data_IF_816846007288
#
_entry.id   IF_816846007288
#
_cell.length_a   1.000
_cell.length_b   1.000
_cell.length_c   1.000
_cell.angle_alpha   90.00
_cell.angle_beta   90.00
_cell.angle_gamma   90.00
#
_symmetry.space_group_name_H-M   'P 1'
#
loop_
_entity.id
_entity.type
_entity.pdbx_description
1 polymer ?
#
# COMPACT_ATOMS: atom_id res chain seq x y z
N UNK A 1 -10.83 6.07 8.84
CA UNK A 1 -11.82 5.24 9.00
C UNK A 1 -11.70 4.21 8.05
N UNK A 2 -12.06 4.20 6.77
CA UNK A 2 -12.30 3.50 6.33
C UNK A 2 -11.17 2.39 5.85
N UNK A 3 -10.36 2.81 5.24
CA UNK A 3 -9.10 2.52 4.98
C UNK A 3 -8.47 1.11 5.97
N UNK A 4 -8.24 1.55 7.19
CA UNK A 4 -7.88 0.72 7.82
C UNK A 4 -9.17 -0.28 8.57
N UNK A 5 -10.40 -0.16 7.93
CA UNK A 5 -11.45 -1.17 8.12
C UNK A 5 -11.04 -2.11 7.20
N UNK A 6 -10.64 -1.72 5.89
CA UNK A 6 -10.60 -2.21 4.74
C UNK A 6 -9.57 -3.72 4.81
N UNK A 7 -8.21 -2.63 5.40
CA UNK A 7 -6.85 -3.46 5.95
C UNK A 7 -7.42 -4.55 7.13
N UNK A 8 -7.74 -4.04 7.98
CA UNK A 8 -8.76 -5.57 8.70
C UNK A 8 -8.86 -6.67 8.47
N UNK A 9 -10.03 -6.14 7.57
CA UNK A 9 -11.27 -7.09 7.16
C UNK A 9 -10.42 -7.82 6.31
N UNK A 10 -9.41 -7.43 5.15
CA UNK A 10 -8.42 -8.03 4.72
C UNK A 10 -7.51 -9.20 5.05
N UNK A 11 -6.49 -8.94 6.31
CA UNK A 11 -6.22 -9.49 6.90
C UNK A 11 -7.19 -10.76 7.61
N UNK A 12 -8.29 -10.54 8.21
CA UNK A 12 -8.78 -11.44 8.58
C UNK A 12 -9.27 -12.46 7.82
N UNK A 13 -9.14 -11.97 6.74
CA UNK A 13 -9.58 -13.23 5.49
C UNK A 13 -8.72 -14.13 5.15
N UNK A 14 -7.61 -13.42 5.44
CA UNK A 14 -6.23 -13.97 5.19
C UNK A 14 -5.33 -14.92 6.32
N UNK A 15 -6.16 -14.89 7.34
CA UNK A 15 -6.04 -15.58 8.75
C UNK A 15 -4.64 -14.84 9.05
N UNK A 16 -4.33 -13.49 8.65
CA UNK A 16 -2.97 -13.10 9.23
C UNK A 16 -3.56 -12.15 10.16
N UNK A 17 -2.59 -12.32 11.64
CA UNK A 17 -2.82 -11.50 12.82
C UNK A 17 -2.17 -9.91 12.60
N UNK A 18 -3.10 -9.17 12.96
CA UNK A 18 -2.83 -7.92 12.70
C UNK A 18 -1.12 -7.64 13.97
N UNK A 19 -0.22 -7.13 13.17
CA UNK A 19 1.41 -6.95 13.31
C UNK A 19 1.86 -5.42 12.90
N UNK A 20 2.76 -4.94 13.75
CA UNK A 20 3.38 -3.35 13.29
C UNK A 20 4.02 -3.35 11.56
N UNK A 21 4.32 -4.59 11.04
CA UNK A 21 5.02 -5.05 9.92
C UNK A 21 4.47 -6.24 9.39
N UNK A 22 4.53 -6.56 8.06
CA UNK A 22 4.47 -7.67 7.51
C UNK A 22 5.42 -7.94 6.20
N UNK A 23 5.98 -8.96 5.88
CA UNK A 23 6.57 -9.36 4.38
C UNK A 23 6.16 -8.99 3.83
N UNK A 24 7.06 -9.38 2.48
CA UNK A 24 6.52 -9.06 0.89
C UNK A 24 5.18 -10.38 0.50
N UNK A 25 5.09 -11.29 0.82
CA UNK A 25 4.28 -12.17 0.84
C UNK A 25 3.21 -12.20 1.50
N UNK A 26 3.11 -11.79 2.62
CA UNK A 26 1.29 -11.26 3.16
C UNK A 26 1.15 -9.84 2.52
N UNK A 27 2.00 -8.71 2.40
CA UNK A 27 1.35 -7.78 1.36
C UNK A 27 1.09 -7.78 0.32
N UNK A 28 1.55 -8.90 -0.94
CA UNK A 28 1.45 -9.35 -1.92
C UNK A 28 -0.54 -10.42 -1.61
N UNK A 29 -0.83 -10.73 -0.39
CA UNK A 29 -1.92 -11.68 -0.49
C UNK A 29 -2.96 -10.37 -0.24
N UNK A 30 -2.71 -9.26 0.67
CA UNK A 30 -3.42 -8.62 1.59
C UNK A 30 -3.80 -7.28 0.36
N UNK A 31 -2.91 -7.11 -0.90
CA UNK A 31 -3.07 -6.58 -2.25
C UNK A 31 -3.78 -7.25 -3.21
N UNK A 32 -3.72 -8.45 -3.11
CA UNK A 32 -4.15 -9.37 -4.89
C UNK A 32 -3.16 -8.81 -5.89
N UNK A 33 -1.55 -9.16 -5.46
CA UNK A 33 -0.94 -8.10 -6.45
C UNK A 33 0.58 -9.28 -6.35
N UNK A 34 1.05 -9.34 -7.52
CA UNK A 34 2.40 -10.79 -7.65
C UNK A 34 3.26 -10.08 -7.12
N UNK A 35 4.41 -10.87 -6.83
CA UNK A 35 5.34 -10.18 -6.13
C UNK A 35 6.23 -9.62 -7.00
N UNK A 36 6.60 -9.23 -8.35
CA UNK A 36 7.28 -8.35 -9.41
C UNK A 36 5.94 -6.98 -9.35
N UNK A 37 4.65 -7.14 -9.22
CA UNK A 37 4.15 -6.14 -8.84
C UNK A 37 4.69 -5.06 -7.59
N UNK A 38 4.77 -5.79 -6.61
CA UNK A 38 5.35 -5.52 -5.54
C UNK A 38 6.58 -4.84 -5.72
N UNK A 39 8.00 -5.35 -6.37
CA UNK A 39 9.38 -4.74 -6.69
C UNK A 39 9.01 -3.40 -7.47
N UNK A 40 7.73 -3.84 -8.28
CA UNK A 40 7.77 -2.55 -9.27
C UNK A 40 7.28 -1.04 -8.20
N UNK A 41 6.13 -1.46 -7.50
CA UNK A 41 5.66 -0.56 -6.63
C UNK A 41 6.79 0.46 -5.73
N UNK A 42 7.95 -0.57 -5.14
CA UNK A 42 9.07 -0.10 -4.26
C UNK A 42 10.25 0.51 -5.36
N UNK A 43 10.45 0.34 -6.53
CA UNK A 43 11.48 0.86 -7.37
C UNK A 43 10.77 2.34 -7.86
N UNK A 44 9.46 2.70 -7.56
CA UNK A 44 8.69 3.97 -8.01
C UNK A 44 8.53 5.11 -6.79
N UNK A 45 9.17 3.97 -5.52
CA UNK A 45 9.35 4.94 -4.32
C UNK A 45 10.06 6.10 -4.25
N UNK A 46 9.91 7.29 -4.50
CA UNK A 46 10.69 8.68 -4.85
C UNK A 46 9.96 9.81 -3.93
N UNK A 47 11.09 10.07 -3.22
CA UNK A 47 10.25 11.70 -2.41
C UNK A 47 11.20 13.08 -2.82
N UNK A 48 10.45 13.89 -2.60
CA UNK A 48 10.71 15.80 -3.05
C UNK A 48 11.72 16.34 -2.01
N UNK A 49 12.26 17.40 -2.69
CA UNK A 49 12.90 17.95 -1.82
C UNK A 49 12.13 18.61 -0.16
N UNK A 50 10.95 18.67 -0.19
CA UNK A 50 10.14 18.34 1.05
C UNK A 50 9.76 17.27 1.48
N UNK A 51 10.17 15.89 1.44
CA UNK A 51 9.77 15.03 2.03
C UNK A 51 8.89 14.64 1.24
N UNK A 52 7.90 14.95 0.46
CA UNK A 52 6.59 14.58 -0.14
C UNK A 52 6.85 13.33 -1.00
N UNK A 53 5.94 12.30 -0.65
CA UNK A 53 5.87 11.35 -2.12
C UNK A 53 5.79 11.94 -3.15
N UNK A 54 6.59 11.20 -4.00
CA UNK A 54 5.89 11.84 -5.82
C UNK A 54 4.88 11.20 -6.19
N UNK A 55 5.35 10.61 -6.02
CA UNK A 55 3.92 9.35 -6.50
C UNK A 55 2.77 8.78 -5.54
N UNK A 56 1.96 8.87 -5.61
CA UNK A 56 0.53 7.92 -4.89
C UNK A 56 0.97 6.49 -4.81
N UNK A 57 1.32 6.26 -5.98
CA UNK A 57 1.17 4.76 -6.45
C UNK A 57 2.66 3.78 -6.17
N UNK A 58 3.32 4.41 -4.32
CA UNK A 58 4.70 3.66 -4.40
C UNK A 58 4.22 3.09 -3.03
N UNK A 59 5.08 2.12 -2.64
CA UNK A 59 5.23 1.82 -1.24
C UNK A 59 6.60 1.80 -0.65
N UNK A 60 5.94 2.60 0.62
CA UNK A 60 7.31 2.57 1.55
C UNK A 60 7.97 1.24 2.33
N UNK A 61 8.98 0.58 2.08
CA UNK A 61 9.69 -0.30 2.91
C UNK A 61 10.70 -0.07 4.05
N UNK A 62 11.01 -0.35 4.57
CA UNK A 62 12.17 -0.72 5.14
C UNK A 62 12.70 -1.90 5.24
N UNK A 63 13.94 -2.41 6.05
CA UNK A 63 14.83 -3.47 6.16
C UNK A 63 14.79 -3.91 7.63
N UNK A 64 14.73 -5.00 7.60
CA UNK A 64 14.95 -5.73 8.67
C UNK A 64 15.95 -6.90 8.68
N UNK A 65 16.96 -6.84 8.95
CA UNK A 65 18.12 -7.57 8.69
C UNK A 65 18.23 -7.68 6.92
N UNK A 66 18.03 -8.82 6.39
CA UNK A 66 17.97 -9.09 5.45
C UNK A 66 16.29 -9.12 4.28
N UNK A 67 15.63 -8.90 5.40
CA UNK A 67 14.19 -8.59 4.96
C UNK A 67 13.79 -7.76 4.57
N UNK A 68 12.97 -7.43 2.99
CA UNK A 68 11.99 -6.06 3.41
C UNK A 68 10.60 -6.24 4.30
N UNK A 69 10.32 -5.40 4.96
CA UNK A 69 9.22 -5.20 5.57
C UNK A 69 8.36 -3.53 5.08
N UNK A 70 6.95 -3.83 5.49
CA UNK A 70 5.74 -2.74 5.11
C UNK A 70 4.97 -2.95 6.43
N UNK A 71 5.15 -1.43 7.18
CA UNK A 71 4.35 -1.20 8.38
C UNK A 71 3.18 -1.30 8.08
N UNK A 72 2.14 -1.24 9.40
CA UNK A 72 0.37 -1.88 9.10
C UNK A 72 0.54 -0.10 8.91
N UNK A 73 0.81 1.07 9.19
CA UNK A 73 0.62 2.69 8.51
C UNK A 73 0.50 2.10 7.14
N UNK A 74 1.53 1.65 6.10
CA UNK A 74 1.72 2.31 5.48
C UNK A 74 0.92 1.73 4.21
N UNK A 75 0.63 0.16 4.78
CA UNK A 75 -0.45 -0.22 3.95
C UNK A 75 -1.97 0.00 3.77
N UNK A 76 -2.26 0.85 5.00
CA UNK A 76 -3.62 1.42 5.27
C UNK A 76 -3.47 3.08 4.24
N UNK A 77 -2.06 3.47 4.61
CA UNK A 77 -2.23 4.25 4.03
C UNK A 77 -1.86 4.61 1.69
N UNK A 78 -1.74 3.30 1.77
CA UNK A 78 -1.32 2.74 0.36
C UNK A 78 -2.99 2.72 0.11
N UNK A 79 -3.69 1.84 0.90
CA UNK A 79 -5.39 2.03 0.21
C UNK A 79 -5.62 3.19 0.25
N UNK A 80 -5.72 4.01 1.59
CA UNK A 80 -6.19 5.47 1.44
C UNK A 80 -5.99 6.37 -0.02
N UNK A 81 -4.42 5.99 0.20
CA UNK A 81 -4.09 7.10 -1.46
C UNK A 81 -4.39 6.47 -2.89
N UNK A 82 -4.71 5.12 -3.01
CA UNK A 82 -4.90 4.63 -4.17
C UNK A 82 -6.86 4.57 -4.30
N UNK A 83 -7.48 4.25 -2.96
CA UNK A 83 -9.13 4.96 -3.03
C UNK A 83 -9.43 6.21 -3.27
N UNK A 84 -8.90 7.33 -2.83
CA UNK A 84 -9.00 8.20 -3.55
C UNK A 84 -8.78 8.82 -4.76
N UNK A 85 -7.17 8.02 -5.38
CA UNK A 85 -7.34 8.36 -6.42
C UNK A 85 -8.04 7.47 -7.80
N UNK A 86 -8.67 6.31 -7.05
CA UNK A 86 -10.00 5.68 -7.61
C UNK A 86 -10.95 6.71 -8.08
N UNK A 87 -11.11 6.59 -6.70
CA UNK A 87 -12.28 7.81 -6.48
C UNK A 87 -13.10 9.20 -7.56
N UNK A 88 -11.37 9.65 -7.50
CA UNK A 88 -10.91 11.17 -8.33
C UNK A 88 -10.87 10.46 -9.61
N UNK A 89 -10.71 9.25 -10.07
CA UNK A 89 -10.56 9.16 -11.33
C UNK A 89 -11.80 8.98 -12.07
N UNK A 90 -12.75 8.18 -11.62
CA UNK A 90 -14.15 8.14 -11.47
C UNK A 90 -15.35 9.13 -11.37
N UNK A 91 -14.73 9.87 -10.61
CA UNK A 91 -15.49 11.46 -10.82
C UNK A 91 -15.03 12.24 -12.09
N UNK A 92 -13.77 12.68 -12.42
CA UNK A 92 -13.03 13.25 -13.87
C UNK A 92 -13.82 12.60 -15.09
N UNK A 93 -14.32 11.27 -15.13
CA UNK A 93 -14.93 10.96 -16.21
C UNK A 93 -16.36 10.95 -16.62
N UNK A 94 -16.67 11.92 -15.25
CA UNK A 94 -18.26 12.12 -15.30
C UNK A 94 -18.53 13.88 -15.88
N UNK A 95 -17.17 14.49 -16.53
CA UNK A 95 -17.75 15.99 -16.68
C UNK A 95 -16.72 15.98 -18.00
N UNK A 96 -16.96 15.17 -19.18
CA UNK A 96 -16.53 15.57 -20.91
C UNK A 96 -18.03 14.97 -21.79
#
# INVERSE_FOLDING_TARGET
>A
MQAEKTVKAALAVLSIPVRGSYHKSEVCSVFGITEQSFWRLLRKYAVDAAGNMVRPDCLKTFLQGNNRRVTYAEIVDFIRRNDEHLRNTIQGERTK
#
